data_IF_054396176674
#
_entry.id   IF_054396176674
#
_cell.length_a   1.000
_cell.length_b   1.000
_cell.length_c   1.000
_cell.angle_alpha   90.00
_cell.angle_beta   90.00
_cell.angle_gamma   90.00
#
_symmetry.space_group_name_H-M   'P 1'
#
loop_
_entity.id
_entity.type
_entity.pdbx_description
1 polymer ?
#
# COMPACT_ATOMS: atom_id res chain seq x y z
N UNK A 1 43.06 -3.38 -7.04
CA UNK A 1 41.67 -3.38 -8.00
C UNK A 1 40.62 -3.13 -7.35
N UNK A 2 40.23 -2.13 -7.55
CA UNK A 2 38.83 -1.72 -6.40
C UNK A 2 37.63 -1.84 -7.13
N UNK A 3 36.90 -2.52 -6.82
CA UNK A 3 35.83 -2.94 -7.62
C UNK A 3 34.74 -1.20 -7.38
N UNK A 4 33.98 -1.36 -8.50
CA UNK A 4 32.81 -0.12 -8.62
C UNK A 4 32.04 0.18 -7.83
N UNK A 5 32.16 1.25 -6.86
CA UNK A 5 31.26 1.38 -5.36
C UNK A 5 29.65 2.17 -6.40
N UNK A 6 28.60 0.81 -5.73
CA UNK A 6 27.38 0.94 -6.39
C UNK A 6 26.52 2.28 -4.99
N UNK A 7 26.49 3.65 -5.91
CA UNK A 7 25.40 4.63 -5.15
C UNK A 7 23.94 3.89 -5.03
N UNK A 8 23.40 3.89 -3.97
CA UNK A 8 21.88 3.04 -4.23
C UNK A 8 21.23 4.48 -3.85
N UNK A 9 21.05 5.28 -5.78
CA UNK A 9 20.33 6.27 -5.52
C UNK A 9 18.33 6.26 -5.65
N UNK A 10 18.33 5.65 -4.74
CA UNK A 10 17.24 5.33 -4.49
C UNK A 10 15.85 6.15 -5.08
N UNK A 11 15.02 5.43 -6.70
CA UNK A 11 14.48 6.60 -6.70
C UNK A 11 13.27 6.61 -6.62
N UNK A 12 12.69 7.86 -5.77
CA UNK A 12 11.83 8.47 -5.53
C UNK A 12 10.32 7.35 -6.06
N UNK A 13 9.73 6.81 -4.60
CA UNK A 13 8.73 6.02 -4.78
C UNK A 13 7.74 6.66 -5.82
N UNK A 14 7.78 6.23 -6.74
CA UNK A 14 7.00 6.84 -8.48
C UNK A 14 5.36 7.01 -7.30
N UNK A 15 4.65 8.46 -8.07
CA UNK A 15 3.21 8.52 -7.17
C UNK A 15 2.04 8.03 -7.56
N UNK A 16 2.47 7.39 -8.76
CA UNK A 16 1.30 6.23 -9.13
C UNK A 16 1.47 5.11 -7.87
N UNK A 17 1.90 4.63 -7.19
CA UNK A 17 2.71 3.57 -6.27
C UNK A 17 1.73 4.19 -4.70
N UNK A 18 2.00 5.38 -4.75
CA UNK A 18 1.12 6.44 -3.34
C UNK A 18 -0.55 6.69 -3.69
N UNK A 19 -0.86 6.66 -4.71
CA UNK A 19 -2.21 7.10 -4.89
C UNK A 19 -2.49 5.00 -5.04
N UNK A 20 -2.31 4.39 -5.41
CA UNK A 20 -2.84 2.55 -5.56
C UNK A 20 -2.84 2.44 -3.80
N UNK A 21 -1.76 3.12 -2.90
CA UNK A 21 -1.66 2.42 -1.59
C UNK A 21 -2.60 3.37 -0.90
N UNK A 22 -2.92 4.74 -0.82
CA UNK A 22 -3.53 5.46 -0.31
C UNK A 22 -4.93 4.79 -0.66
N UNK A 23 -5.07 4.38 -1.96
CA UNK A 23 -6.57 3.55 -2.43
C UNK A 23 -7.00 2.46 -1.33
N UNK A 24 -5.35 1.50 -1.19
CA UNK A 24 -5.66 0.65 -0.28
C UNK A 24 -6.42 0.45 0.99
N UNK A 25 -5.45 1.86 1.47
CA UNK A 25 -5.76 2.51 2.80
C UNK A 25 -7.26 2.90 3.34
N UNK A 26 -7.62 3.58 2.12
CA UNK A 26 -9.15 3.93 1.99
C UNK A 26 -10.15 2.86 2.15
N UNK A 27 -9.16 2.16 0.96
CA UNK A 27 -10.54 0.65 1.51
C UNK A 27 -10.61 0.16 2.58
N UNK A 28 -9.35 0.10 3.21
CA UNK A 28 -9.72 -0.70 4.91
C UNK A 28 -10.47 0.42 5.52
N UNK A 29 -10.57 1.37 5.55
CA UNK A 29 -11.35 2.19 6.65
C UNK A 29 -12.62 2.45 6.08
N UNK A 30 -12.75 2.32 4.95
CA UNK A 30 -14.32 2.05 4.57
C UNK A 30 -15.14 0.63 5.24
N UNK A 31 -14.07 -0.31 4.56
CA UNK A 31 -14.46 -1.61 5.15
C UNK A 31 -14.85 -1.82 6.93
N UNK A 32 -13.63 -1.02 7.60
CA UNK A 32 -13.67 -0.72 8.98
C UNK A 32 -14.70 -0.07 9.48
N UNK A 33 -14.68 1.39 8.64
CA UNK A 33 -15.76 1.95 9.14
C UNK A 33 -17.36 1.75 8.92
N UNK A 34 -17.33 0.57 7.55
CA UNK A 34 -19.01 0.20 7.23
C UNK A 34 -19.50 -1.04 8.59
N UNK A 35 -18.31 -1.68 9.39
CA UNK A 35 -18.39 -2.76 10.16
C UNK A 35 -18.61 -1.86 11.50
N UNK A 36 -18.30 -0.83 12.09
CA UNK A 36 -18.49 0.07 13.42
C UNK A 36 -19.83 0.47 12.75
N UNK A 37 -20.19 1.31 11.91
CA UNK A 37 -21.52 1.89 11.15
C UNK A 37 -22.60 1.08 11.38
N UNK A 38 -22.02 -0.21 10.71
CA UNK A 38 -23.51 -1.65 10.93
C UNK A 38 -23.68 -1.69 12.57
N UNK A 39 -22.23 -1.93 13.31
CA UNK A 39 -23.18 -2.03 14.87
C UNK A 39 -23.19 -1.03 15.44
N UNK A 40 -23.07 0.05 14.76
CA UNK A 40 -23.58 1.37 15.51
C UNK A 40 -25.13 1.73 15.27
N UNK A 41 -25.64 1.66 13.72
CA UNK A 41 -26.88 1.59 13.45
C UNK A 41 -27.97 0.69 13.53
N UNK A 42 -27.30 -0.82 13.92
CA UNK A 42 -28.19 -2.13 14.35
C UNK A 42 -28.08 -2.10 15.80
N UNK A 43 -27.15 -1.96 16.62
CA UNK A 43 -27.29 -1.88 18.30
C UNK A 43 -28.47 -1.10 18.51
N UNK A 44 -28.96 -0.13 18.70
CA UNK A 44 -30.25 0.25 18.91
C UNK A 44 -31.31 -0.34 18.80
N UNK A 45 -31.66 -0.75 17.41
CA UNK A 45 -32.81 -1.56 16.98
C UNK A 45 -32.95 -3.40 17.60
N UNK A 46 -31.96 -3.58 18.15
CA UNK A 46 -31.93 -5.15 19.10
C UNK A 46 -31.68 -4.90 20.48
N UNK A 47 -31.97 -3.54 20.74
CA UNK A 47 -32.56 -3.47 22.11
C UNK A 47 -33.75 -2.99 22.19
N UNK A 48 -34.75 -2.73 21.56
CA UNK A 48 -35.87 -2.49 21.34
C UNK A 48 -36.97 -4.26 21.87
N UNK A 49 -37.67 -3.71 22.44
CA UNK A 49 -38.56 -4.39 23.20
C UNK A 49 -39.70 -5.57 21.46
N UNK A 50 -39.02 -4.90 20.44
CA UNK A 50 -40.39 -5.47 19.47
C UNK A 50 -39.65 -6.46 18.62
N UNK A 51 -39.84 -7.77 18.66
CA UNK A 51 -39.33 -8.93 17.88
C UNK A 51 -38.94 -8.67 16.76
N UNK A 52 -40.34 -8.44 16.14
CA UNK A 52 -40.00 -7.87 14.71
C UNK A 52 -39.26 -7.00 14.02
N UNK A 53 -38.82 -6.06 14.90
CA UNK A 53 -37.86 -5.24 14.21
C UNK A 53 -36.19 -5.87 15.12
N UNK A 54 -36.25 -6.51 16.03
CA UNK A 54 -35.00 -6.85 16.37
C UNK A 54 -34.39 -7.80 15.48
N UNK A 55 -35.69 -8.75 14.99
CA UNK A 55 -35.24 -10.06 13.79
C UNK A 55 -35.39 -8.96 12.59
N UNK A 56 -35.67 -8.24 12.10
CA UNK A 56 -35.11 -7.48 10.64
C UNK A 56 -34.03 -6.95 11.20
N UNK A 57 -33.36 -6.33 12.05
CA UNK A 57 -32.41 -5.23 12.35
C UNK A 57 -31.65 -6.37 12.20
N UNK A 58 -31.58 -7.29 12.86
CA UNK A 58 -30.50 -8.99 13.04
C UNK A 58 -29.79 -9.27 11.93
N UNK A 59 -31.05 -9.72 10.85
CA UNK A 59 -30.94 -10.13 9.92
C UNK A 59 -29.89 -9.16 8.80
N UNK A 60 -30.64 -7.92 8.80
CA UNK A 60 -29.76 -6.57 8.05
C UNK A 60 -28.49 -6.58 8.46
N UNK A 61 -28.33 -6.66 9.63
CA UNK A 61 -26.51 -6.48 10.18
C UNK A 61 -26.12 -7.61 10.04
N UNK A 62 -26.36 -8.71 10.04
CA UNK A 62 -26.10 -10.11 9.98
C UNK A 62 -25.57 -10.36 8.81
N UNK A 63 -26.42 -9.91 7.83
CA UNK A 63 -26.04 -10.44 6.15
C UNK A 63 -25.29 -8.96 6.07
N UNK A 64 -25.27 -7.96 6.23
CA UNK A 64 -24.41 -6.47 5.98
C UNK A 64 -22.80 -6.65 6.50
N UNK A 65 -22.85 -7.33 7.75
CA UNK A 65 -21.28 -7.74 8.24
C UNK A 65 -20.84 -8.96 7.43
N UNK A 66 -21.74 -10.16 7.25
CA UNK A 66 -21.38 -11.05 6.29
C UNK A 66 -20.45 -10.20 4.50
N UNK A 67 -21.37 -10.20 4.11
CA UNK A 67 -21.28 -9.08 3.36
C UNK A 67 -19.57 -8.53 2.98
N UNK A 68 -19.64 -7.16 4.16
CA UNK A 68 -18.43 -6.96 4.25
C UNK A 68 -17.27 -8.05 4.58
N UNK A 69 -17.69 -9.12 5.32
CA UNK A 69 -16.52 -10.03 5.77
C UNK A 69 -15.79 -11.13 4.66
N UNK A 70 -16.79 -10.95 3.65
CA UNK A 70 -16.68 -11.93 2.65
C UNK A 70 -16.22 -10.59 1.36
N UNK A 71 -16.62 -9.51 1.24
CA UNK A 71 -15.70 -8.73 -0.04
C UNK A 71 -14.52 -8.03 0.59
N UNK A 72 -13.86 -8.02 1.93
CA UNK A 72 -13.12 -7.72 2.33
C UNK A 72 -11.65 -8.14 1.90
N UNK A 73 -11.52 -9.61 2.52
CA UNK A 73 -10.47 -10.06 1.81
C UNK A 73 -10.37 -10.18 0.66
N UNK A 74 -11.33 -10.46 -0.71
CA UNK A 74 -11.25 -10.09 -1.36
C UNK A 74 -10.73 -8.95 -2.19
N UNK A 75 -11.28 -7.52 -1.32
CA UNK A 75 -10.64 -6.52 -2.36
C UNK A 75 -9.66 -6.33 -1.56
N UNK A 76 -9.08 -6.72 -0.99
CA UNK A 76 -7.67 -6.53 0.31
C UNK A 76 -6.83 -6.90 -0.79
N UNK A 77 -7.19 -8.54 -1.54
CA UNK A 77 -6.57 -9.16 -1.97
C UNK A 77 -6.05 -8.79 -3.78
N UNK A 78 -7.21 -8.65 -4.49
CA UNK A 78 -6.99 -7.35 -5.55
C UNK A 78 -6.26 -6.31 -5.37
N UNK A 79 -6.18 -5.57 -4.33
CA UNK A 79 -5.80 -4.02 -4.45
C UNK A 79 -4.47 -4.35 -3.68
N UNK A 80 -3.94 -5.60 -3.13
CA UNK A 80 -2.18 -6.03 -2.42
C UNK A 80 -1.77 -6.47 -3.83
N UNK A 81 -2.54 -7.06 -4.81
CA UNK A 81 -1.57 -7.61 -6.17
C UNK A 81 -1.51 -6.69 -6.80
N UNK A 82 -2.18 -5.58 -7.06
CA UNK A 82 -2.54 -3.96 -7.60
C UNK A 82 -1.19 -3.23 -7.27
N UNK A 83 -1.02 -3.12 -5.50
CA UNK A 83 -0.28 -2.37 -5.20
C UNK A 83 1.49 -3.06 -5.41
N UNK A 84 1.69 -4.26 -5.95
CA UNK A 84 2.54 -5.03 -5.68
C UNK A 84 3.04 -4.79 -7.39
N UNK A 85 2.42 -5.50 -8.16
CA UNK A 85 2.42 -4.96 -9.43
C UNK A 85 2.82 -3.76 -9.33
N UNK A 86 2.33 -2.44 -9.13
CA UNK A 86 2.98 -1.00 -9.53
C UNK A 86 4.31 -0.80 -8.70
N UNK A 87 4.60 -1.77 -7.92
CA UNK A 87 5.62 -0.99 -6.89
C UNK A 87 7.26 -2.00 -7.87
N UNK A 88 6.80 -2.73 -9.26
CA UNK A 88 8.13 -3.43 -10.14
C UNK A 88 8.82 -2.04 -10.93
N UNK A 89 9.23 -1.31 -10.10
CA UNK A 89 10.13 -0.43 -11.03
C UNK A 89 11.37 0.24 -10.05
N UNK A 90 12.18 -0.54 -9.40
CA UNK A 90 13.56 -0.07 -9.15
C UNK A 90 14.76 -0.06 -10.18
N UNK A 91 14.62 0.79 -10.63
CA UNK A 91 15.56 1.39 -11.90
C UNK A 91 16.66 1.66 -11.02
N UNK A 92 17.85 0.51 -11.32
CA UNK A 92 19.67 1.31 -10.75
C UNK A 92 19.78 2.11 -11.78
N UNK A 93 19.93 3.38 -11.08
CA UNK A 93 20.92 4.60 -12.03
C UNK A 93 22.19 4.22 -11.95
N UNK A 94 23.30 3.54 -12.48
CA UNK A 94 24.58 3.95 -12.15
C UNK A 94 25.29 4.94 -11.97
N UNK A 95 26.67 5.16 -11.18
CA UNK A 95 26.54 6.30 -10.52
C UNK A 95 27.68 7.33 -11.19
N UNK A 96 27.56 8.61 -11.73
CA UNK A 96 28.24 9.20 -12.90
C UNK A 96 29.69 9.21 -12.48
N UNK A 97 30.86 8.71 -13.61
CA UNK A 97 32.18 8.46 -13.43
C UNK A 97 32.69 9.87 -12.06
N UNK A 98 33.59 9.68 -11.70
CA UNK A 98 34.00 11.36 -10.31
C UNK A 98 34.67 11.82 -11.02
N UNK A 99 34.48 13.02 -11.22
CA UNK A 99 35.06 14.35 -12.08
C UNK A 99 36.19 14.53 -11.20
N UNK A 100 36.92 13.87 -10.97
CA UNK A 100 38.08 13.97 -10.32
C UNK A 100 39.64 12.98 -10.49
N UNK A 101 39.58 12.07 -11.42
CA UNK A 101 41.08 11.26 -11.58
C UNK A 101 41.40 12.34 -13.01
N UNK A 102 42.16 13.52 -12.79
CA UNK A 102 43.40 13.95 -13.76
C UNK A 102 43.97 12.68 -13.97
N UNK A 103 44.15 13.04 -15.43
CA UNK A 103 45.13 12.26 -16.41
C UNK A 103 46.07 13.23 -15.74
N UNK A 104 47.20 12.54 -14.99
CA UNK A 104 48.39 13.19 -14.74
C UNK A 104 49.28 12.58 -15.67
N UNK A 105 49.48 13.32 -16.54
CA UNK A 105 50.98 12.62 -18.19
C UNK A 105 52.21 12.86 -16.63
N UNK A 106 52.59 11.39 -17.05
CA UNK A 106 53.92 11.09 -16.23
C UNK A 106 55.06 12.17 -17.20
N UNK A 107 55.23 13.53 -15.94
CA UNK A 107 56.29 13.82 -16.01
C UNK A 107 57.52 13.78 -15.09
N UNK A 108 58.82 13.00 -15.97
CA UNK A 108 59.72 12.91 -14.90
C UNK A 108 60.48 11.71 -15.62
N UNK A 109 61.63 11.93 -16.21
CA UNK A 109 62.78 11.29 -16.98
C UNK A 109 63.20 10.96 -15.33
N UNK A 110 64.38 9.74 -15.58
CA UNK A 110 65.63 9.42 -15.60
C UNK A 110 66.07 7.81 -15.42
N UNK A 111 66.77 7.74 -16.82
CA UNK A 111 67.93 7.40 -16.25
C UNK A 111 68.85 7.20 -17.82
#
# INVERSE_FOLDING_TARGET
MAGPVMLEVRERRGPFGRAVKWSFLIFQLVMLLGSLGTCAVVGPFLSGSDPEVVMGAGMFGAMTLAAIWTIWPLGTLVLGVLVLLTRGRKRLIPAPPEPGRGSVPPTGGQS
#
